data_IF_106515252363
#
_entry.id   IF_106515252363
#
_cell.length_a   1.000
_cell.length_b   1.000
_cell.length_c   1.000
_cell.angle_alpha   90.00
_cell.angle_beta   90.00
_cell.angle_gamma   90.00
#
_symmetry.space_group_name_H-M   'P 1'
#
loop_
_entity.id
_entity.type
_entity.pdbx_description
1 polymer ?
#
# COMPACT_ATOMS: atom_id res chain seq x y z
N UNK A 1 -16.08 -15.66 7.28
CA UNK A 1 -16.76 -14.96 6.41
C UNK A 1 -15.89 -13.66 7.29
N UNK A 2 -14.95 -12.68 6.69
CA UNK A 2 -14.06 -11.73 7.26
C UNK A 2 -14.55 -10.53 6.74
N UNK A 3 -15.71 -10.09 7.20
CA UNK A 3 -15.96 -8.59 7.55
C UNK A 3 -17.10 -8.00 8.40
N UNK A 4 -16.60 -7.43 10.00
CA UNK A 4 -17.51 -7.05 10.67
C UNK A 4 -17.86 -5.68 9.84
N UNK A 5 -19.05 -4.96 9.82
CA UNK A 5 -19.57 -3.70 9.47
C UNK A 5 -18.85 -2.65 9.84
N UNK A 6 -18.51 -1.65 9.95
CA UNK A 6 -17.78 -0.46 10.56
C UNK A 6 -16.50 -1.06 11.22
N UNK A 7 -15.72 -2.01 10.82
CA UNK A 7 -14.17 -2.22 11.22
C UNK A 7 -13.49 -1.31 10.61
N UNK A 8 -12.72 -0.72 11.51
CA UNK A 8 -11.29 0.18 10.96
C UNK A 8 -10.51 -0.45 10.31
N UNK A 9 -9.74 0.73 9.05
CA UNK A 9 -9.07 -0.23 8.10
C UNK A 9 -8.49 1.41 7.87
N UNK A 10 -6.49 0.97 8.41
CA UNK A 10 -5.47 1.90 7.21
C UNK A 10 -5.48 2.18 6.13
N UNK A 11 -5.54 2.58 5.29
CA UNK A 11 -5.45 2.85 3.78
C UNK A 11 -3.97 3.42 3.70
N UNK A 12 -2.89 2.57 3.98
CA UNK A 12 -1.11 3.51 3.00
C UNK A 12 -1.03 3.43 2.31
N UNK A 13 0.04 4.54 1.88
CA UNK A 13 -0.37 5.05 0.82
C UNK A 13 -1.65 5.40 -0.06
N UNK A 14 -2.57 6.03 0.09
CA UNK A 14 -3.90 6.16 -0.03
C UNK A 14 -3.85 6.59 -1.66
N UNK A 15 -3.09 7.63 -2.04
CA UNK A 15 -2.60 8.29 -2.82
C UNK A 15 -3.99 9.19 -2.76
N UNK A 16 -4.75 9.63 -3.50
CA UNK A 16 -6.18 10.40 -4.34
C UNK A 16 -6.85 9.31 -3.95
N UNK A 17 -7.39 8.69 -3.34
CA UNK A 17 -8.53 7.82 -2.44
C UNK A 17 -8.97 6.61 -3.55
N UNK A 18 -8.42 6.08 -4.25
CA UNK A 18 -8.74 5.46 -5.32
C UNK A 18 -9.39 3.85 -4.57
N UNK A 19 -8.56 3.46 -3.23
CA UNK A 19 -9.43 2.33 -2.40
C UNK A 19 -9.95 2.49 -1.40
N UNK A 20 -9.43 3.99 -0.63
CA UNK A 20 -9.78 4.59 0.63
C UNK A 20 -11.79 4.65 0.42
N UNK A 21 -12.30 5.13 -0.79
CA UNK A 21 -13.23 5.50 -0.96
C UNK A 21 -14.46 4.44 -0.67
N UNK A 22 -14.10 3.75 -2.30
CA UNK A 22 -15.04 2.19 -2.11
C UNK A 22 -15.06 1.39 -0.90
N UNK A 23 -13.79 1.57 0.12
CA UNK A 23 -14.26 1.21 1.51
C UNK A 23 -14.99 2.09 2.18
N UNK A 24 -14.78 2.62 2.54
CA UNK A 24 -15.66 3.77 2.77
C UNK A 24 -17.47 3.32 2.54
N UNK A 25 -17.29 3.48 1.37
CA UNK A 25 -19.25 3.03 0.83
C UNK A 25 -19.33 1.96 0.46
N UNK A 26 -18.34 0.85 1.26
CA UNK A 26 -19.05 -0.41 1.77
C UNK A 26 -19.59 -0.27 3.76
N UNK A 27 -19.09 0.57 4.05
CA UNK A 27 -19.10 1.10 5.60
C UNK A 27 -17.97 0.46 6.17
N UNK A 28 -17.35 0.36 5.78
CA UNK A 28 -15.18 0.69 6.55
C UNK A 28 -15.49 1.91 7.02
N UNK A 29 -14.85 2.27 8.57
CA UNK A 29 -14.01 2.84 8.90
C UNK A 29 -12.97 3.30 8.15
N UNK A 30 -12.55 4.25 7.77
CA UNK A 30 -11.24 4.33 7.24
C UNK A 30 -10.49 5.57 7.17
N UNK A 31 -9.20 5.78 7.43
CA UNK A 31 -8.34 6.40 7.42
C UNK A 31 -7.38 6.43 6.31
N UNK A 32 -7.34 7.49 5.64
CA UNK A 32 -6.04 7.31 4.52
C UNK A 32 -4.66 8.40 4.84
N UNK A 33 -3.72 7.42 4.79
CA UNK A 33 -2.47 8.19 4.63
C UNK A 33 -1.81 8.12 3.46
N UNK A 34 -0.83 8.80 3.26
CA UNK A 34 0.05 9.12 1.79
C UNK A 34 1.47 9.98 2.18
N UNK A 35 2.66 10.12 1.91
CA UNK A 35 3.46 10.66 2.16
C UNK A 35 3.76 11.75 1.65
N UNK A 36 3.04 11.87 0.49
CA UNK A 36 2.95 13.31 -0.70
C UNK A 36 1.51 13.98 -0.05
N UNK A 37 2.05 14.75 0.73
CA UNK A 37 1.15 16.14 0.73
C UNK A 37 0.35 16.51 -0.39
N UNK A 38 0.82 16.54 -1.73
CA UNK A 38 -0.42 17.07 -2.95
C UNK A 38 -1.46 15.43 -3.19
N UNK A 39 -1.10 14.21 -2.72
CA UNK A 39 -2.11 13.21 -2.81
C UNK A 39 -3.00 13.51 -1.81
N UNK A 40 -2.91 13.69 -0.88
CA UNK A 40 -4.02 14.24 0.50
C UNK A 40 -4.96 14.95 0.11
N UNK A 41 -4.33 15.85 -0.33
CA UNK A 41 -5.16 17.42 -0.95
C UNK A 41 -6.22 17.21 -2.03
N UNK A 42 -5.54 16.01 -2.58
CA UNK A 42 -6.79 15.94 -3.44
C UNK A 42 -7.41 14.62 -3.49
N UNK A 43 -7.05 13.63 -2.61
CA UNK A 43 -7.89 13.33 -1.70
C UNK A 43 -9.30 13.27 -1.15
N UNK A 44 -8.71 14.69 -0.23
CA UNK A 44 -9.74 15.99 0.33
C UNK A 44 -10.71 16.34 -0.62
N UNK A 45 -10.48 17.01 -1.67
CA UNK A 45 -11.15 17.71 -2.39
C UNK A 45 -12.32 16.56 -3.41
N UNK A 46 -11.61 15.36 -3.38
CA UNK A 46 -12.53 14.40 -3.85
C UNK A 46 -13.54 13.53 -3.26
N UNK A 47 -12.87 13.45 -1.70
CA UNK A 47 -13.93 13.65 -0.93
C UNK A 47 -14.83 13.99 -0.73
N UNK A 48 -14.55 15.64 -0.58
CA UNK A 48 -15.99 16.63 -0.33
C UNK A 48 -16.82 16.52 -1.58
N UNK A 49 -16.09 16.31 -2.77
CA UNK A 49 -16.87 16.06 -4.11
C UNK A 49 -17.90 15.27 -3.62
N UNK A 50 -17.89 14.32 -3.45
CA UNK A 50 -18.48 12.57 -3.29
C UNK A 50 -19.25 12.70 -1.67
N UNK A 51 -18.98 13.51 -1.35
CA UNK A 51 -19.82 14.11 -0.15
C UNK A 51 -19.34 12.66 1.17
N UNK A 52 -18.11 12.50 1.54
CA UNK A 52 -17.85 11.57 2.19
C UNK A 52 -17.17 12.21 2.79
N UNK A 53 -17.30 11.58 4.35
CA UNK A 53 -16.47 11.94 5.13
C UNK A 53 -15.45 10.69 5.38
N UNK A 54 -14.09 11.12 5.20
CA UNK A 54 -12.68 10.99 5.18
C UNK A 54 -11.64 11.25 5.99
N UNK A 55 -11.03 10.46 6.91
CA UNK A 55 -9.64 11.33 7.64
C UNK A 55 -8.49 11.17 6.82
N UNK A 56 -7.96 11.91 6.40
CA UNK A 56 -7.17 11.51 5.25
C UNK A 56 -5.86 12.70 6.22
N UNK A 57 -4.42 12.01 6.06
CA UNK A 57 -3.38 12.50 7.11
C UNK A 57 -1.89 12.36 6.14
N UNK A 58 -1.44 13.45 5.90
CA UNK A 58 -0.11 13.51 5.88
C UNK A 58 0.72 12.28 6.33
N UNK A 59 1.53 10.84 6.21
CA UNK A 59 2.42 9.89 6.86
C UNK A 59 2.83 8.88 6.54
N UNK A 60 4.56 8.71 7.02
CA UNK A 60 5.02 8.15 6.82
C UNK A 60 4.62 6.07 6.79
N UNK A 61 4.94 5.56 6.15
CA UNK A 61 4.76 4.31 6.62
C UNK A 61 5.43 3.37 7.48
N UNK A 62 6.45 3.94 7.58
CA UNK A 62 7.56 3.76 8.23
C UNK A 62 7.91 4.13 9.50
N UNK A 63 6.69 5.11 10.34
CA UNK A 63 6.80 5.74 11.64
C UNK A 63 5.16 5.99 11.33
N UNK A 64 4.37 5.24 11.60
CA UNK A 64 2.97 5.64 11.83
C UNK A 64 2.43 6.09 13.06
N UNK A 65 1.60 7.24 12.90
CA UNK A 65 1.71 8.47 13.93
C UNK A 65 0.26 7.74 14.83
N UNK A 66 -0.02 6.21 14.77
CA UNK A 66 -0.97 5.77 15.74
C UNK A 66 -0.69 4.87 16.78
N UNK A 67 -1.80 4.66 17.77
CA UNK A 67 -1.13 3.56 18.88
C UNK A 67 -1.51 1.82 17.99
N UNK A 68 -0.83 1.47 18.95
CA UNK A 68 -0.59 -0.38 18.71
C UNK A 68 -2.45 -0.82 18.99
N UNK A 69 -1.99 -1.67 18.37
CA UNK A 69 -3.45 -2.61 17.95
C UNK A 69 -4.82 -1.36 17.62
N UNK A 70 -4.53 -0.76 16.95
CA UNK A 70 -5.74 0.48 16.50
C UNK A 70 -6.67 -0.02 15.77
N UNK A 71 -6.45 -0.72 14.73
CA UNK A 71 -7.01 -1.00 13.21
C UNK A 71 -6.92 -3.16 13.11
N UNK A 72 -8.48 -3.07 12.64
CA UNK A 72 -9.22 -4.02 12.19
C UNK A 72 -8.39 -4.59 11.04
N UNK A 73 -7.74 -3.89 10.05
CA UNK A 73 -7.20 -4.14 8.87
C UNK A 73 -6.39 -3.09 8.62
N UNK A 74 -5.32 -3.28 8.05
CA UNK A 74 -4.37 -2.32 7.22
C UNK A 74 -3.92 -2.67 5.97
N UNK A 75 -4.33 -2.20 4.77
CA UNK A 75 -3.87 -2.26 3.29
C UNK A 75 -3.24 -1.04 2.82
N UNK A 76 -2.14 -2.00 1.95
CA UNK A 76 -1.21 -1.37 1.15
C UNK A 76 -1.11 -1.82 -0.45
N UNK A 77 -1.90 -0.90 -1.19
CA UNK A 77 -2.82 -1.22 -1.95
C UNK A 77 -1.61 -0.69 -3.44
N UNK A 78 -1.82 -0.87 -4.69
CA UNK A 78 -1.40 -0.59 -6.00
C UNK A 78 0.32 -0.75 -5.65
N UNK A 79 0.77 -1.55 -5.09
CA UNK A 79 2.70 -1.58 -5.15
C UNK A 79 2.74 -0.74 -4.56
N UNK A 80 2.23 0.06 -3.37
CA UNK A 80 3.08 1.34 -2.97
C UNK A 80 4.03 0.84 -1.62
N UNK A 81 3.99 -0.05 -1.28
CA UNK A 81 5.31 -0.79 -0.64
C UNK A 81 6.39 -1.33 -1.45
N UNK A 82 6.14 -1.75 -2.35
CA UNK A 82 7.52 -1.43 -3.25
C UNK A 82 8.09 -0.52 -3.51
N UNK A 83 7.30 0.48 -3.38
CA UNK A 83 8.09 2.02 -3.74
C UNK A 83 9.03 2.68 -2.58
N UNK A 84 8.72 1.93 -1.35
CA UNK A 84 9.33 2.39 -0.13
C UNK A 84 11.24 1.85 -0.43
N UNK A 85 12.16 2.99 -0.59
CA UNK A 85 13.22 2.29 -0.88
C UNK A 85 14.10 2.35 0.34
N UNK A 86 15.02 1.31 -0.28
CA UNK A 86 15.63 0.44 0.95
C UNK A 86 15.05 -1.04 1.51
N UNK A 87 15.73 -2.17 2.17
CA UNK A 87 15.45 -3.02 2.25
C UNK A 87 14.89 -2.92 3.61
N UNK A 88 15.61 -2.24 4.93
CA UNK A 88 15.51 -1.70 5.76
C UNK A 88 14.06 -1.12 6.05
N UNK A 89 13.77 0.12 5.38
CA UNK A 89 12.33 0.81 5.25
C UNK A 89 11.32 -0.16 4.86
N UNK A 90 11.51 -0.87 4.41
CA UNK A 90 10.59 -1.72 4.36
C UNK A 90 9.83 -2.95 5.05
N UNK A 91 11.11 -3.33 5.63
CA UNK A 91 10.56 -4.36 6.60
C UNK A 91 10.80 -3.66 8.31
N UNK A 92 10.61 -2.21 8.52
CA UNK A 92 10.27 -1.31 9.26
C UNK A 92 8.55 -0.82 8.79
N UNK A 93 8.64 -0.69 7.46
CA UNK A 93 6.83 -0.49 7.56
C UNK A 93 5.89 -1.55 7.88
N UNK A 94 6.34 -2.71 7.47
CA UNK A 94 5.91 -4.18 7.73
C UNK A 94 5.60 -4.20 9.28
N UNK A 95 6.80 -3.96 9.84
CA UNK A 95 6.58 -3.69 11.50
C UNK A 95 5.73 -2.64 12.29
N UNK A 96 5.70 -1.40 11.44
CA UNK A 96 4.71 -0.76 11.94
C UNK A 96 3.29 -1.23 11.34
N UNK A 97 3.47 -1.77 10.52
CA UNK A 97 1.88 -2.50 9.98
C UNK A 97 1.47 -3.66 10.80
N UNK A 98 2.35 -4.17 11.46
CA UNK A 98 1.72 -5.06 12.49
C UNK A 98 1.58 -4.79 14.01
N UNK A 99 2.70 -3.85 14.03
CA UNK A 99 1.97 -2.68 15.41
C UNK A 99 0.42 -2.39 15.39
N UNK A 100 0.11 -1.54 14.27
CA UNK A 100 -0.66 -0.40 14.60
C UNK A 100 -2.25 -2.04 14.46
N UNK A 101 -1.83 -2.88 14.15
CA UNK A 101 -3.28 -3.92 13.79
C UNK A 101 -3.45 -4.86 15.01
N UNK A 102 -4.86 -4.97 15.81
CA UNK A 102 -4.86 -5.76 16.78
C UNK A 102 -4.58 -7.14 16.38
N UNK A 103 -4.87 -7.50 17.42
CA UNK A 103 -3.93 -9.03 17.90
C UNK A 103 -4.48 -9.64 16.43
N UNK A 104 -6.33 -10.07 16.10
CA UNK A 104 -6.57 -10.57 14.80
C UNK A 104 -7.05 -9.91 13.44
N UNK A 105 -6.04 -8.38 13.94
CA UNK A 105 -5.83 -7.94 12.73
C UNK A 105 -5.21 -8.23 11.18
N UNK A 106 -5.70 -7.84 10.31
CA UNK A 106 -5.35 -8.48 8.77
C UNK A 106 -4.45 -7.23 8.26
N UNK A 107 -3.41 -7.63 7.91
CA UNK A 107 -2.40 -6.74 6.65
C UNK A 107 -2.48 -7.49 5.37
N UNK A 108 -2.96 -6.09 4.17
CA UNK A 108 -3.17 -6.70 2.81
C UNK A 108 -2.38 -5.74 2.18
N UNK A 109 -1.68 -6.31 1.05
CA UNK A 109 -0.69 -5.67 0.40
C UNK A 109 -0.45 -6.29 -0.66
N UNK A 110 0.20 -5.32 -1.72
CA UNK A 110 0.44 -5.96 -3.14
C UNK A 110 1.70 -5.65 -3.07
N UNK A 111 2.71 -6.32 -3.93
CA UNK A 111 3.92 -5.97 -4.47
C UNK A 111 4.29 -6.78 -5.62
N UNK A 112 5.17 -6.73 -6.46
CA UNK A 112 5.64 -6.87 -7.55
C UNK A 112 6.48 -8.56 -7.07
N UNK A 113 6.68 -9.46 -7.78
CA UNK A 113 8.18 -10.11 -7.67
C UNK A 113 8.91 -10.09 -8.68
N UNK A 114 10.07 -9.64 -7.50
CA UNK A 114 11.62 -9.04 -7.96
C UNK A 114 12.18 -10.28 -8.84
N UNK A 115 11.77 -10.84 -9.42
CA UNK A 115 12.29 -12.11 -10.33
C UNK A 115 13.79 -10.78 -10.64
N UNK A 116 14.72 -11.35 -9.87
CA UNK A 116 16.19 -11.21 -10.37
C UNK A 116 16.39 -11.93 -11.54
N UNK A 117 16.13 -12.03 -13.00
CA UNK A 117 16.87 -12.43 -14.10
C UNK A 117 18.28 -12.45 -13.54
N UNK A 118 18.90 -13.06 -12.98
CA UNK A 118 20.06 -13.23 -13.10
C UNK A 118 20.93 -14.32 -13.98
N UNK A 119 19.88 -14.87 -14.83
CA UNK A 119 20.37 -16.09 -15.78
C UNK A 119 19.83 -15.94 -17.49
N UNK A 120 19.16 -14.93 -17.60
CA UNK A 120 18.93 -14.47 -19.21
C UNK A 120 20.18 -13.44 -19.55
N UNK A 121 20.83 -13.45 -19.06
CA UNK A 121 22.39 -12.16 -19.62
C UNK A 121 23.22 -13.39 -20.04
N UNK A 122 23.35 -14.82 -20.13
CA UNK A 122 24.19 -15.47 -20.72
C UNK A 122 23.71 -16.18 -22.16
N UNK A 123 22.57 -15.94 -22.38
CA UNK A 123 22.04 -16.68 -23.31
C UNK A 123 22.40 -15.96 -25.07
N UNK A 124 22.93 -15.18 -25.11
CA UNK A 124 22.99 -13.93 -26.01
C UNK A 124 24.14 -13.75 -26.56
N UNK A 125 25.53 -14.73 -26.56
CA UNK A 125 27.22 -14.54 -26.73
C UNK A 125 27.20 -16.04 -27.28
N UNK A 126 26.24 -16.97 -27.63
CA UNK A 126 26.61 -18.71 -28.36
C UNK A 126 26.71 -18.78 -29.35
N UNK A 127 25.93 -18.18 -30.27
CA UNK A 127 25.31 -18.48 -31.42
C UNK A 127 26.18 -17.89 -32.43
N UNK A 128 27.50 -18.27 -32.71
CA UNK A 128 27.70 -17.83 -33.80
C UNK A 128 26.86 -18.12 -35.20
N UNK A 129 26.91 -16.88 -36.34
CA UNK A 129 26.32 -16.91 -37.60
C UNK A 129 27.03 -18.13 -38.39
N UNK A 130 25.49 -18.69 -38.90
CA UNK A 130 26.52 -19.70 -40.09
C UNK A 130 25.11 -19.39 -41.00
N UNK A 131 25.32 -18.72 -41.93
CA UNK A 131 24.70 -18.89 -43.27
C UNK A 131 25.63 -18.21 -44.37
N UNK A 132 25.71 -19.34 -45.49
CA UNK A 132 26.71 -20.01 -46.31
C UNK A 132 26.06 -18.55 -48.02
N UNK A 133 26.50 -18.13 -48.55
CA UNK A 133 26.26 -17.59 -49.91
C UNK A 133 27.90 -17.78 -50.91
#
# INVERSE_FOLDING_TARGET
MFTKLGASVLDIGCGTGRTTVPLVKMGFVVVGIDLVPAMIENAKKIAAKLQLAIDYRIGDACTLAFEAERFDYAIFSNQGWTQIPGKENRLQALAEARRILKKDGVFIFTAHPRVIVSSYFLFGLSSGFGFTS
#
